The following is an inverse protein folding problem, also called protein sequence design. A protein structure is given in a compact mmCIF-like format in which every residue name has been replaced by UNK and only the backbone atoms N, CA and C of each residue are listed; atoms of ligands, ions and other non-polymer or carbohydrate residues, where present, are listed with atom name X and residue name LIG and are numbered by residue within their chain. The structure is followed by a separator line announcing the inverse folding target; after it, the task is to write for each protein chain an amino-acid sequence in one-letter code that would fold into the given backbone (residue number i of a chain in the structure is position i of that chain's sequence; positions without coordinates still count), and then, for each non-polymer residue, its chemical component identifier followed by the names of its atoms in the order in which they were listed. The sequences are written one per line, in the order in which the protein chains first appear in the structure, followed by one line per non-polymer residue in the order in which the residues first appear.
data_IF_836704888493
#
_entry.id   IF_836704888493
#
_cell.length_a   1.000
_cell.length_b   1.000
_cell.length_c   1.000
_cell.angle_alpha   90.00
_cell.angle_beta   90.00
_cell.angle_gamma   90.00
#
_symmetry.space_group_name_H-M   'P 1'
#
loop_
_entity.id
_entity.type
_entity.pdbx_description
1 polymer ?
#
# COMPACT_ATOMS: atom_id res chain seq x y z
N UNK A 1 -20.03 9.53 -20.92
CA UNK A 1 -18.65 8.79 -20.61
C UNK A 1 -17.48 9.47 -21.79
N UNK A 2 -16.60 9.71 -21.11
CA UNK A 2 -15.50 10.72 -22.07
C UNK A 2 -14.73 9.72 -21.83
N UNK A 3 -14.41 9.73 -23.26
CA UNK A 3 -12.80 8.70 -23.79
C UNK A 3 -11.92 9.51 -23.40
N UNK A 4 -11.05 9.31 -22.00
CA UNK A 4 -9.94 9.93 -21.91
C UNK A 4 -8.81 9.14 -23.01
N UNK A 5 -8.47 10.36 -24.30
CA UNK A 5 -7.57 10.30 -25.34
C UNK A 5 -6.65 9.84 -24.59
N UNK A 6 -5.84 8.41 -24.57
CA UNK A 6 -4.17 8.28 -24.55
C UNK A 6 -3.55 8.76 -25.75
N UNK A 7 -3.37 10.32 -25.82
CA UNK A 7 -2.25 10.61 -26.57
C UNK A 7 -0.81 10.37 -25.83
N UNK A 8 -0.12 9.29 -25.96
CA UNK A 8 1.31 8.75 -25.72
C UNK A 8 1.37 8.50 -26.97
N UNK A 9 2.19 9.69 -27.51
CA UNK A 9 2.94 9.78 -28.89
C UNK A 9 4.12 9.06 -28.69
N UNK A 10 4.14 7.85 -29.96
CA UNK A 10 5.22 7.16 -30.23
C UNK A 10 6.42 7.98 -30.91
N UNK A 11 7.12 8.45 -29.47
CA UNK A 11 8.54 9.69 -29.87
C UNK A 11 9.59 8.30 -30.50
N UNK A 12 9.60 8.13 -31.65
CA UNK A 12 10.75 7.73 -32.83
C UNK A 12 12.18 7.81 -32.33
N UNK A 13 12.91 6.70 -32.31
CA UNK A 13 13.96 7.08 -31.83
C UNK A 13 14.49 7.84 -33.67
N UNK A 14 15.51 8.89 -33.22
CA UNK A 14 16.39 9.69 -34.00
C UNK A 14 17.54 8.52 -35.04
N UNK A 15 17.35 8.57 -36.18
CA UNK A 15 17.86 8.14 -36.89
C UNK A 15 19.13 8.01 -36.91
N UNK A 16 19.84 8.89 -36.40
CA UNK A 16 21.33 9.43 -36.07
C UNK A 16 22.03 8.43 -35.02
N UNK A 17 21.28 8.35 -34.40
CA UNK A 17 21.13 7.55 -33.14
C UNK A 17 21.18 5.92 -33.52
N UNK A 18 20.65 5.59 -34.57
CA UNK A 18 21.06 3.89 -35.20
C UNK A 18 22.43 4.30 -36.05
N UNK A 19 22.73 5.31 -36.57
CA UNK A 19 24.24 5.38 -36.67
C UNK A 19 24.81 5.37 -35.86
N UNK A 20 24.74 6.09 -34.68
CA UNK A 20 25.69 6.06 -33.37
C UNK A 20 26.05 4.54 -33.06
N UNK A 21 24.57 4.00 -33.09
CA UNK A 21 24.95 2.45 -32.34
C UNK A 21 25.47 1.57 -33.65
N UNK A 22 25.61 1.75 -34.60
CA UNK A 22 26.07 0.77 -35.48
C UNK A 22 28.02 1.29 -35.62
N UNK A 23 28.13 2.21 -35.15
CA UNK A 23 29.64 2.65 -35.56
C UNK A 23 30.03 1.89 -33.52
N UNK A 24 29.57 2.53 -32.75
CA UNK A 24 29.63 1.93 -31.70
C UNK A 24 29.65 0.26 -31.24
N UNK A 25 28.56 -0.64 -31.73
CA UNK A 25 28.83 -2.34 -31.69
C UNK A 25 30.43 -2.50 -32.80
N UNK A 26 30.63 -1.71 -33.79
CA UNK A 26 31.41 -1.76 -34.70
C UNK A 26 33.12 -1.67 -33.87
N UNK A 27 32.90 -0.80 -33.51
CA UNK A 27 34.36 -0.33 -32.14
C UNK A 27 35.01 -0.96 -31.06
N UNK A 28 33.71 -0.95 -30.15
CA UNK A 28 33.88 -1.46 -28.83
C UNK A 28 34.54 -2.99 -28.94
N UNK A 29 34.94 -3.84 -29.69
CA UNK A 29 35.71 -5.06 -29.87
C UNK A 29 36.50 -4.80 -30.91
N UNK A 30 38.22 -5.55 -31.19
CA UNK A 30 39.11 -5.80 -31.69
C UNK A 30 38.54 -6.48 -33.13
N UNK A 31 38.72 -7.74 -32.25
CA UNK A 31 38.49 -9.00 -33.87
C UNK A 31 37.22 -9.26 -34.01
N UNK A 32 36.92 -9.99 -34.93
CA UNK A 32 35.73 -10.58 -35.23
C UNK A 32 35.03 -11.59 -34.13
N UNK A 33 36.15 -12.44 -33.33
CA UNK A 33 35.39 -13.51 -32.61
C UNK A 33 34.86 -13.07 -31.36
N UNK A 34 35.08 -11.74 -30.76
CA UNK A 34 35.11 -10.82 -29.66
C UNK A 34 33.68 -10.07 -29.98
N UNK A 35 33.83 -9.28 -30.94
CA UNK A 35 32.86 -8.63 -31.84
C UNK A 35 31.49 -9.98 -31.34
N UNK A 36 31.55 -11.25 -32.23
CA UNK A 36 30.50 -11.90 -32.21
C UNK A 36 29.52 -12.73 -31.23
N UNK A 37 31.18 -13.09 -29.92
CA UNK A 37 30.33 -13.12 -28.43
C UNK A 37 30.01 -11.63 -28.00
N UNK A 38 30.05 -10.76 -28.63
CA UNK A 38 29.42 -9.80 -27.41
C UNK A 38 27.86 -9.73 -27.97
N UNK A 39 27.70 -9.80 -29.36
CA UNK A 39 26.26 -9.44 -30.44
C UNK A 39 25.08 -10.81 -29.50
N UNK A 40 26.09 -11.73 -29.65
CA UNK A 40 25.25 -13.31 -29.04
C UNK A 40 24.62 -12.88 -27.23
N UNK A 41 25.49 -12.29 -26.51
CA UNK A 41 25.24 -12.08 -25.69
C UNK A 41 24.23 -11.30 -25.40
N UNK A 42 23.99 -9.84 -25.99
CA UNK A 42 22.80 -8.97 -26.08
C UNK A 42 21.67 -9.52 -26.57
N UNK A 43 22.18 -10.35 -27.64
CA UNK A 43 20.59 -11.02 -28.00
C UNK A 43 19.99 -11.84 -27.51
N UNK A 44 20.41 -12.46 -26.23
CA UNK A 44 20.55 -13.61 -25.94
C UNK A 44 18.69 -14.23 -26.42
N UNK A 45 18.19 -13.51 -25.41
CA UNK A 45 16.72 -13.17 -25.09
C UNK A 45 15.72 -13.03 -26.72
N UNK A 46 16.75 -12.82 -27.82
CA UNK A 46 15.91 -12.10 -29.13
C UNK A 46 16.54 -13.50 -30.45
N UNK A 47 16.66 -14.48 -29.83
CA UNK A 47 16.90 -15.55 -31.25
C UNK A 47 16.75 -15.24 -32.66
N UNK A 48 15.70 -14.79 -32.95
CA UNK A 48 15.40 -14.81 -34.19
C UNK A 48 15.74 -13.25 -34.65
N UNK A 49 16.56 -12.58 -34.37
CA UNK A 49 17.35 -11.85 -34.96
C UNK A 49 19.15 -12.60 -35.22
N UNK A 50 19.23 -12.93 -34.44
CA UNK A 50 20.12 -14.10 -34.36
C UNK A 50 20.03 -15.26 -35.45
N UNK A 51 19.20 -15.53 -35.78
CA UNK A 51 19.57 -16.36 -37.51
C UNK A 51 19.59 -15.90 -38.13
N UNK A 52 18.93 -14.63 -38.39
CA UNK A 52 18.91 -13.72 -39.73
C UNK A 52 20.63 -12.79 -39.86
N UNK A 53 21.54 -12.80 -38.49
CA UNK A 53 22.63 -12.29 -38.97
C UNK A 53 23.74 -12.83 -39.55
N UNK A 54 24.28 -12.62 -40.56
CA UNK A 54 25.26 -12.80 -41.10
C UNK A 54 27.00 -12.35 -40.24
N UNK A 55 27.36 -13.47 -39.76
CA UNK A 55 29.12 -13.36 -39.04
C UNK A 55 29.66 -13.25 -40.38
N UNK A 56 29.93 -14.18 -41.05
CA UNK A 56 30.81 -13.92 -42.25
C UNK A 56 31.39 -12.80 -42.93
N UNK A 57 30.62 -11.60 -42.69
CA UNK A 57 30.80 -10.08 -43.38
C UNK A 57 31.75 -9.71 -42.29
N UNK A 58 31.65 -8.17 -42.66
CA UNK A 58 32.73 -7.77 -41.59
C UNK A 58 31.79 -7.38 -40.48
N UNK A 59 32.35 -6.56 -39.35
CA UNK A 59 31.63 -6.23 -37.89
C UNK A 59 30.65 -5.34 -38.65
N UNK A 60 31.26 -4.09 -39.10
CA UNK A 60 30.03 -2.87 -39.56
C UNK A 60 28.87 -3.27 -40.38
N UNK A 61 29.07 -4.56 -41.05
CA UNK A 61 28.07 -4.94 -42.52
C UNK A 61 27.12 -5.67 -41.11
N UNK A 62 27.86 -6.89 -40.48
CA UNK A 62 26.75 -7.12 -39.36
C UNK A 62 26.18 -6.31 -38.20
N UNK A 63 26.75 -4.93 -37.93
CA UNK A 63 25.87 -4.17 -37.27
C UNK A 63 25.06 -3.38 -37.53
N UNK A 64 25.28 -3.31 -38.86
CA UNK A 64 24.52 -2.68 -39.83
C UNK A 64 23.20 -3.29 -40.16
N UNK A 65 23.59 -4.46 -40.28
CA UNK A 65 22.03 -5.62 -40.36
C UNK A 65 21.46 -5.45 -39.36
N UNK A 66 22.26 -5.58 -38.54
CA UNK A 66 21.13 -5.66 -36.82
C UNK A 66 20.52 -4.71 -36.92
N UNK A 67 21.60 -3.35 -36.90
CA UNK A 67 20.68 -2.00 -36.65
C UNK A 67 19.48 -1.93 -37.80
N UNK A 68 19.39 -2.53 -38.92
CA UNK A 68 18.27 -2.15 -39.96
C UNK A 68 17.48 -2.87 -39.60
N UNK A 69 17.73 -4.16 -39.09
CA UNK A 69 16.25 -5.21 -38.60
C UNK A 69 15.50 -4.89 -37.49
N UNK A 70 16.19 -3.49 -36.25
CA UNK A 70 15.66 -3.08 -35.24
C UNK A 70 14.80 -1.81 -36.06
N UNK A 71 15.51 -1.20 -36.71
CA UNK A 71 14.40 -0.02 -37.31
C UNK A 71 13.42 -0.65 -38.46
N UNK A 72 13.67 -1.33 -38.93
CA UNK A 72 12.69 -2.08 -40.32
C UNK A 72 11.53 -2.37 -39.43
N UNK A 73 11.25 -3.22 -38.26
CA UNK A 73 10.91 -2.98 -37.20
C UNK A 73 10.26 -2.53 -35.63
N UNK A 74 10.44 -1.18 -35.92
CA UNK A 74 10.59 -0.06 -34.88
C UNK A 74 9.95 -0.43 -33.77
N UNK A 75 8.48 -0.56 -34.33
CA UNK A 75 7.54 -0.98 -33.21
C UNK A 75 7.56 -2.46 -32.61
N UNK A 76 8.21 -3.69 -33.02
CA UNK A 76 8.09 -4.75 -32.39
C UNK A 76 10.02 -4.71 -31.29
N UNK A 77 11.24 -4.00 -31.83
CA UNK A 77 12.51 -3.77 -31.25
C UNK A 77 12.74 -2.52 -30.55
N UNK A 78 11.94 -1.18 -30.60
CA UNK A 78 12.01 -0.05 -29.97
C UNK A 78 12.94 -0.01 -28.37
N UNK A 79 12.30 -1.39 -27.74
CA UNK A 79 13.01 -1.50 -26.20
C UNK A 79 14.58 -2.11 -26.28
N UNK A 80 14.15 -3.08 -27.24
CA UNK A 80 16.09 -3.89 -27.28
C UNK A 80 16.57 -2.67 -27.92
N UNK A 81 16.34 -1.70 -29.11
CA UNK A 81 17.21 -0.55 -29.28
C UNK A 81 17.50 0.12 -28.53
N UNK A 82 16.81 0.66 -27.51
CA UNK A 82 16.96 1.60 -26.13
C UNK A 82 17.98 1.17 -25.78
N UNK A 83 17.89 -0.22 -24.83
CA UNK A 83 18.38 -1.05 -24.12
C UNK A 83 19.78 -1.65 -24.64
N UNK A 84 20.21 -1.75 -25.91
CA UNK A 84 21.38 -1.71 -26.80
C UNK A 84 22.33 -0.32 -26.52
N UNK A 85 21.39 0.57 -26.75
CA UNK A 85 22.25 1.88 -27.05
C UNK A 85 23.01 2.42 -25.56
N UNK A 86 21.31 2.30 -24.41
CA UNK A 86 22.04 2.70 -23.12
C UNK A 86 23.24 1.97 -22.52
N UNK A 87 23.16 0.45 -22.68
CA UNK A 87 24.37 -0.55 -22.34
C UNK A 87 25.83 0.14 -22.95
N UNK A 88 25.33 0.35 -23.98
CA UNK A 88 26.48 0.25 -24.82
C UNK A 88 26.94 1.84 -24.50
N UNK A 89 26.32 2.77 -24.39
CA UNK A 89 27.18 4.08 -23.71
C UNK A 89 27.64 4.46 -22.88
N UNK A 90 27.28 3.11 -21.79
CA UNK A 90 27.82 2.81 -20.29
C UNK A 90 28.89 2.00 -20.26
N UNK A 91 29.86 1.44 -21.62
CA UNK A 91 30.79 1.16 -21.21
C UNK A 91 32.41 1.81 -21.03
N UNK A 92 33.08 1.54 -20.02
CA UNK A 92 33.92 2.89 -19.63
C UNK A 92 35.28 2.17 -19.89
N UNK A 93 35.52 0.79 -20.13
CA UNK A 93 36.89 -0.52 -20.37
C UNK A 93 36.56 -1.41 -21.60
N UNK A 94 37.62 -1.74 -22.30
CA UNK A 94 37.68 -2.36 -23.80
C UNK A 94 38.72 -2.78 -23.59
N UNK A 95 38.87 -4.39 -22.86
CA UNK A 95 39.40 -5.63 -22.72
C UNK A 95 40.09 -5.84 -24.06
N UNK A 96 39.32 -6.38 -24.52
CA UNK A 96 39.91 -6.47 -26.00
C UNK A 96 40.67 -5.81 -26.72
N UNK A 97 40.34 -4.21 -26.83
CA UNK A 97 41.44 -3.54 -27.67
C UNK A 97 42.52 -3.66 -26.56
N UNK A 98 42.81 -2.92 -25.24
CA UNK A 98 43.59 -2.79 -24.45
C UNK A 98 45.00 -3.80 -24.65
N UNK A 99 44.66 -4.62 -25.61
CA UNK A 99 45.88 -5.92 -25.21
C UNK A 99 46.57 -5.62 -26.55
N UNK A 100 46.22 -4.66 -27.85
CA UNK A 100 46.99 -4.83 -29.09
C UNK A 100 47.67 -4.04 -29.13
N UNK A 101 48.92 -3.93 -30.17
CA UNK A 101 49.53 -2.65 -30.34
C UNK A 101 49.69 -1.71 -30.39
N UNK A 102 48.58 -1.10 -31.06
CA UNK A 102 47.64 0.03 -31.39
C UNK A 102 46.69 0.31 -30.62
N UNK A 103 46.52 0.07 -29.17
CA UNK A 103 45.98 -0.13 -28.17
C UNK A 103 45.22 1.62 -27.85
N UNK A 104 46.38 2.76 -27.82
CA UNK A 104 45.58 3.76 -27.91
C UNK A 104 45.05 4.73 -28.48
N UNK A 105 44.88 4.38 -30.14
CA UNK A 105 44.20 4.59 -31.09
C UNK A 105 42.77 4.15 -31.19
N UNK A 106 42.70 2.75 -30.70
CA UNK A 106 41.57 2.03 -30.54
C UNK A 106 40.74 2.39 -29.37
N UNK A 107 41.07 2.21 -28.23
CA UNK A 107 40.64 3.00 -27.62
C UNK A 107 39.86 4.28 -27.37
N UNK A 108 40.98 5.31 -28.10
CA UNK A 108 40.48 6.52 -28.35
C UNK A 108 39.22 6.34 -29.50
N UNK A 109 39.19 6.20 -30.32
CA UNK A 109 37.77 5.94 -31.40
C UNK A 109 36.74 4.59 -30.79
N UNK A 110 37.08 3.71 -29.92
CA UNK A 110 35.94 3.11 -28.86
C UNK A 110 35.05 4.54 -28.51
N UNK A 111 36.21 5.19 -26.73
CA UNK A 111 35.45 6.25 -26.02
C UNK A 111 34.66 6.97 -27.06
N UNK A 112 35.51 7.93 -28.18
CA UNK A 112 34.55 8.55 -28.96
C UNK A 112 33.20 7.72 -29.60
N UNK A 113 32.77 6.94 -30.14
CA UNK A 113 32.19 6.29 -30.73
C UNK A 113 30.67 5.76 -29.55
N UNK A 114 31.65 5.69 -28.26
CA UNK A 114 30.56 5.57 -26.80
C UNK A 114 29.88 6.34 -26.62
N UNK A 115 30.69 7.89 -26.44
CA UNK A 115 30.31 9.32 -26.09
C UNK A 115 29.24 9.74 -27.24
N UNK A 116 29.81 9.83 -28.75
CA UNK A 116 28.59 9.85 -29.57
C UNK A 116 27.43 9.15 -28.94
N UNK A 117 27.55 8.06 -28.54
CA UNK A 117 26.22 7.12 -28.81
C UNK A 117 25.52 7.92 -27.28
N UNK A 118 25.94 8.27 -26.14
CA UNK A 118 25.77 8.80 -24.95
C UNK A 118 24.75 9.62 -25.06
N UNK A 119 25.09 10.70 -26.06
CA UNK A 119 24.44 12.19 -26.68
C UNK A 119 22.89 11.74 -27.04
N UNK A 120 22.54 10.70 -27.87
CA UNK A 120 21.54 10.39 -28.11
C UNK A 120 20.70 9.38 -26.97
N UNK A 121 21.06 8.96 -25.92
CA UNK A 121 20.62 8.02 -24.76
C UNK A 121 19.96 8.99 -23.94
N UNK A 122 21.02 10.11 -23.56
CA UNK A 122 20.54 11.18 -22.35
C UNK A 122 19.22 11.67 -22.66
N UNK A 123 18.65 11.86 -24.21
CA UNK A 123 16.88 12.04 -24.37
C UNK A 123 15.74 11.14 -24.33
N UNK A 124 16.47 9.78 -23.89
CA UNK A 124 15.52 8.43 -24.03
C UNK A 124 15.65 8.19 -22.43
N UNK A 125 16.56 7.85 -21.63
CA UNK A 125 16.75 7.60 -20.41
C UNK A 125 15.74 8.36 -19.12
N UNK A 126 15.64 9.25 -19.72
CA UNK A 126 14.23 10.25 -18.73
C UNK A 126 12.65 9.67 -19.14
N UNK A 127 12.47 9.05 -20.09
CA UNK A 127 11.47 8.41 -20.59
C UNK A 127 11.27 6.95 -19.41
N UNK A 128 11.81 6.61 -19.86
CA UNK A 128 11.81 4.84 -18.91
C UNK A 128 11.74 5.37 -17.12
N UNK A 129 12.39 6.39 -17.17
CA UNK A 129 11.84 6.39 -14.96
C UNK A 129 10.89 7.24 -15.28
N UNK A 130 10.13 8.09 -16.31
CA UNK A 130 9.10 8.42 -16.04
C UNK A 130 7.90 7.50 -16.00
N UNK A 131 8.46 6.46 -16.92
CA UNK A 131 7.21 5.34 -17.34
C UNK A 131 7.01 4.36 -16.02
N UNK A 132 8.31 4.33 -15.21
CA UNK A 132 8.20 3.23 -14.27
C UNK A 132 8.00 4.05 -12.95
N UNK A 133 7.96 5.07 -12.09
CA UNK A 133 7.43 6.14 -11.71
C UNK A 133 5.97 5.95 -12.14
N UNK A 134 5.72 6.40 -13.00
CA UNK A 134 3.83 6.01 -13.53
C UNK A 134 3.59 5.27 -13.07
N UNK A 135 4.09 4.10 -13.28
CA UNK A 135 3.36 2.44 -13.19
C UNK A 135 3.31 2.66 -11.62
N UNK A 136 4.17 2.42 -11.02
CA UNK A 136 4.32 1.97 -9.61
C UNK A 136 3.17 3.16 -8.93
N UNK A 137 3.10 4.28 -9.05
CA UNK A 137 2.12 5.16 -8.67
C UNK A 137 0.38 4.84 -8.90
N UNK A 138 0.33 4.45 -10.22
CA UNK A 138 -0.54 3.77 -10.67
C UNK A 138 -1.33 2.55 -9.52
N UNK A 139 -0.19 1.63 -9.68
CA UNK A 139 -0.05 0.93 -8.72
C UNK A 139 -0.12 0.32 -7.24
N UNK A 140 0.61 1.55 -6.48
CA UNK A 140 0.03 2.54 -5.36
C UNK A 140 -1.42 2.33 -5.05
N UNK A 141 -1.76 3.13 -6.22
CA UNK A 141 -3.38 4.11 -6.49
C UNK A 141 -4.22 3.25 -6.17
N UNK A 142 -3.68 1.88 -7.17
CA UNK A 142 -4.93 1.02 -7.20
C UNK A 142 -5.30 -0.04 -5.79
N UNK A 143 -4.07 -0.72 -5.04
CA UNK A 143 -3.97 -0.68 -3.77
C UNK A 143 -4.82 -0.24 -3.18
N UNK A 144 -4.24 1.09 -3.23
CA UNK A 144 -5.04 1.87 -1.78
C UNK A 144 -6.34 1.87 -2.14
N UNK A 145 -7.44 2.23 -3.19
CA UNK A 145 -8.48 1.79 -3.52
C UNK A 145 -9.39 1.05 -3.66
N UNK A 146 -8.96 -0.02 -3.70
CA UNK A 146 -8.71 -1.62 -3.23
C UNK A 146 -8.78 -1.71 -1.70
N UNK A 147 -7.91 -1.55 -0.94
CA UNK A 147 -8.37 -1.68 0.45
C UNK A 147 -9.26 -0.41 1.08
N UNK A 148 -9.26 0.86 0.54
CA UNK A 148 -10.62 1.45 1.03
C UNK A 148 -11.81 1.10 1.03
N UNK A 149 -12.03 0.43 -0.59
CA UNK A 149 -13.07 -0.54 -0.87
C UNK A 149 -13.51 -1.33 0.28
N UNK A 150 -12.60 -2.44 0.40
CA UNK A 150 -13.02 -3.48 1.15
C UNK A 150 -12.97 -2.99 2.69
N UNK A 151 -12.72 -1.74 2.73
CA UNK A 151 -12.53 -1.32 4.25
C UNK A 151 -14.23 -0.50 4.22
N UNK A 152 -14.75 0.02 3.20
CA UNK A 152 -16.20 0.55 2.89
C UNK A 152 -17.19 -0.57 2.88
N UNK A 153 -16.57 -1.62 2.75
CA UNK A 153 -18.01 -2.15 2.29
C UNK A 153 -17.92 -3.01 3.32
N UNK A 154 -17.18 -3.61 4.13
CA UNK A 154 -16.79 -4.49 5.80
C UNK A 154 -17.57 -3.49 6.67
N UNK A 155 -17.41 -1.89 6.73
CA UNK A 155 -18.65 -1.25 7.31
C UNK A 155 -20.05 -1.06 6.93
N UNK A 156 -20.03 -0.96 5.97
CA UNK A 156 -21.57 -1.43 5.20
C UNK A 156 -22.14 -2.16 5.82
N UNK A 157 -21.58 -3.94 6.38
CA UNK A 157 -21.62 -5.04 6.40
C UNK A 157 -22.60 -4.90 8.02
N UNK A 158 -21.09 -4.48 8.49
CA UNK A 158 -21.83 -4.14 9.99
C UNK A 158 -22.74 -3.19 10.70
N UNK A 159 -22.85 -2.51 9.61
CA UNK A 159 -23.86 -1.25 9.72
C UNK A 159 -25.40 -1.66 9.62
N UNK A 160 -25.26 -2.77 8.50
CA UNK A 160 -26.55 -3.71 8.72
C UNK A 160 -27.23 -4.50 9.36
N UNK A 161 -25.81 -5.21 9.81
CA UNK A 161 -26.07 -6.69 10.83
C UNK A 161 -26.71 -5.37 12.30
N UNK A 162 -25.80 -4.38 12.56
CA UNK A 162 -26.28 -3.71 13.48
C UNK A 162 -28.02 -3.16 13.54
N UNK A 163 -28.33 -3.18 12.72
CA UNK A 163 -29.44 -2.31 12.35
C UNK A 163 -30.62 -4.31 12.25
N UNK A 164 -30.04 -5.09 11.48
CA UNK A 164 -30.77 -6.05 12.11
C UNK A 164 -31.10 -6.43 13.06
N UNK A 165 -29.90 -6.68 14.09
CA UNK A 165 -29.82 -6.65 15.51
C UNK A 165 -30.33 -6.08 16.73
N UNK A 166 -30.73 -4.68 16.30
CA UNK A 166 -31.63 -3.84 16.97
C UNK A 166 -32.96 -3.94 16.90
N UNK A 167 -33.70 -4.92 15.72
CA UNK A 167 -34.89 -5.43 15.42
C UNK A 167 -35.02 -6.56 15.82
N UNK A 168 -34.29 -7.23 16.36
CA UNK A 168 -35.01 -8.95 16.97
C UNK A 168 -35.41 -9.07 18.06
N UNK A 169 -36.73 -9.38 17.92
CA UNK A 169 -37.09 -9.25 19.12
C UNK A 169 -36.50 -10.50 20.46
N UNK A 170 -36.17 -11.00 19.95
CA UNK A 170 -35.16 -11.95 21.22
C UNK A 170 -33.70 -11.19 21.89
N UNK A 171 -33.94 -10.51 23.06
CA UNK A 171 -32.88 -9.57 23.82
C UNK A 171 -31.58 -10.42 23.74
N UNK A 172 -32.25 -11.71 24.39
CA UNK A 172 -30.69 -12.70 25.06
C UNK A 172 -30.21 -13.23 23.89
N UNK A 173 -30.49 -13.69 22.75
CA UNK A 173 -30.06 -13.74 21.53
C UNK A 173 -29.57 -12.69 20.52
N UNK A 174 -29.99 -11.40 20.79
CA UNK A 174 -29.33 -10.52 19.99
C UNK A 174 -27.96 -9.57 21.53
N UNK A 175 -27.80 -9.53 21.93
CA UNK A 175 -27.06 -9.47 23.20
C UNK A 175 -25.49 -10.89 22.70
N UNK A 176 -25.79 -12.11 22.64
CA UNK A 176 -24.72 -12.99 22.14
C UNK A 176 -24.27 -12.21 20.75
N UNK A 177 -25.23 -12.16 19.99
CA UNK A 177 -24.74 -12.33 18.28
C UNK A 177 -24.05 -10.60 18.46
N UNK A 178 -24.50 -9.60 19.41
CA UNK A 178 -23.97 -8.53 19.89
C UNK A 178 -22.30 -8.43 19.75
N UNK A 179 -22.10 -9.04 20.76
CA UNK A 179 -20.74 -9.88 21.81
C UNK A 179 -19.76 -9.88 20.10
N UNK A 180 -20.21 -10.95 19.02
CA UNK A 180 -19.58 -11.31 18.43
C UNK A 180 -19.54 -9.91 17.09
N UNK A 181 -20.33 -9.10 16.99
CA UNK A 181 -20.45 -7.96 16.57
C UNK A 181 -19.30 -6.99 16.78
N UNK A 182 -19.42 -6.48 17.85
CA UNK A 182 -18.25 -6.23 18.48
C UNK A 182 -16.79 -6.25 18.34
N UNK A 183 -16.91 -7.38 18.55
CA UNK A 183 -15.40 -8.41 18.11
C UNK A 183 -15.08 -8.03 16.53
N UNK A 184 -16.09 -8.07 15.65
CA UNK A 184 -15.75 -8.15 14.38
C UNK A 184 -15.20 -6.47 14.48
N UNK A 185 -16.11 -5.41 14.65
CA UNK A 185 -15.75 -4.17 14.69
C UNK A 185 -14.70 -3.67 15.32
N UNK A 186 -14.47 -4.17 16.69
CA UNK A 186 -12.53 -3.85 16.71
C UNK A 186 -11.54 -4.44 16.28
N UNK A 187 -11.71 -6.02 15.48
CA UNK A 187 -10.95 -6.28 14.97
C UNK A 187 -10.62 -5.56 13.44
N UNK A 188 -11.47 -4.95 12.71
CA UNK A 188 -11.43 -3.62 11.77
C UNK A 188 -11.17 -2.40 11.97
N UNK A 189 -10.91 -2.21 13.17
CA UNK A 189 -10.23 -1.18 14.01
C UNK A 189 -8.65 -1.18 14.44
N UNK A 190 -8.27 -2.40 14.35
CA UNK A 190 -7.11 -3.04 14.76
C UNK A 190 -7.00 -2.96 16.48
N UNK A 191 -7.71 -3.22 17.01
CA UNK A 191 -8.40 -2.51 19.01
C UNK A 191 -8.02 -4.10 19.69
N UNK A 192 -7.74 -5.00 18.82
CA UNK A 192 -6.90 -6.65 19.07
C UNK A 192 -7.91 -7.43 19.81
N UNK A 193 -8.95 -7.56 19.96
CA UNK A 193 -10.09 -7.64 20.81
C UNK A 193 -9.73 -9.08 21.43
N UNK A 194 -10.05 -9.75 22.67
CA UNK A 194 -9.90 -10.52 23.16
C UNK A 194 -11.43 -11.36 23.64
N UNK A 195 -11.29 -12.51 23.33
CA UNK A 195 -12.73 -13.10 23.90
C UNK A 195 -12.64 -13.12 25.66
N UNK A 196 -14.47 -13.40 25.85
CA UNK A 196 -14.78 -13.47 27.10
C UNK A 196 -13.71 -14.12 27.72
N UNK A 197 -13.33 -13.93 29.15
CA UNK A 197 -12.67 -14.99 29.69
C UNK A 197 -13.34 -14.97 31.09
N UNK A 198 -13.20 -15.67 32.02
CA UNK A 198 -13.59 -15.94 33.40
C UNK A 198 -11.98 -15.99 34.50
N UNK A 199 -12.43 -14.85 35.14
CA UNK A 199 -11.06 -14.83 36.41
C UNK A 199 -11.74 -14.93 37.49
N UNK A 200 -11.46 -16.07 38.36
CA UNK A 200 -11.24 -16.64 39.60
C UNK A 200 -13.03 -15.66 40.17
N UNK A 201 -14.16 -15.87 39.28
CA UNK A 201 -15.67 -15.59 39.71
C UNK A 201 -16.26 -14.61 39.49
N UNK A 202 -15.39 -13.57 38.13
CA UNK A 202 -15.85 -12.21 37.73
C UNK A 202 -15.40 -12.08 36.54
N UNK A 203 -17.17 -12.29 35.91
CA UNK A 203 -16.84 -12.70 34.26
C UNK A 203 -17.04 -11.34 33.69
N UNK A 204 -16.32 -11.19 32.32
CA UNK A 204 -16.28 -10.29 31.35
C UNK A 204 -16.22 -10.10 30.19
N UNK A 205 -16.95 -9.33 29.18
CA UNK A 205 -17.19 -9.92 28.46
C UNK A 205 -16.38 -9.91 27.02
N UNK A 206 -14.94 -9.16 27.24
CA UNK A 206 -13.73 -9.69 26.70
C UNK A 206 -12.79 -7.86 27.26
N UNK A 207 -11.39 -7.75 25.94
CA UNK A 207 -10.53 -6.40 26.31
C UNK A 207 -10.07 -6.27 24.88
N UNK A 208 -9.59 -4.72 24.83
CA UNK A 208 -9.42 -4.64 23.84
C UNK A 208 -8.09 -3.85 24.12
N UNK A 209 -7.35 -3.69 22.76
CA UNK A 209 -5.86 -3.07 23.18
C UNK A 209 -5.53 -1.77 21.88
N UNK A 210 -5.66 -0.47 22.86
CA UNK A 210 -5.61 0.50 21.73
C UNK A 210 -4.22 1.43 22.16
N UNK A 211 -3.34 1.88 21.51
CA UNK A 211 -2.91 2.46 21.89
C UNK A 211 -1.30 2.02 22.71
N UNK A 212 -1.16 2.47 23.54
CA UNK A 212 -0.97 1.85 24.74
C UNK A 212 -1.86 1.32 26.11
N UNK A 213 -2.62 1.46 26.17
CA UNK A 213 -3.93 1.20 26.35
C UNK A 213 -4.63 0.06 26.35
N UNK A 214 -4.49 -1.02 27.49
CA UNK A 214 -5.74 -1.89 28.06
C UNK A 214 -7.20 -2.00 28.34
N UNK A 215 -8.25 -1.76 27.59
CA UNK A 215 -9.32 -1.85 28.14
C UNK A 215 -10.11 -3.04 28.65
N UNK A 216 -11.01 -3.01 29.87
CA UNK A 216 -11.98 -3.84 29.88
C UNK A 216 -13.17 -3.78 29.59
N UNK A 217 -13.77 -4.90 28.73
CA UNK A 217 -14.74 -4.27 27.70
C UNK A 217 -15.89 -5.13 28.82
N UNK A 218 -17.29 -4.39 28.59
CA UNK A 218 -18.53 -5.59 29.13
C UNK A 218 -19.86 -4.30 27.96
N UNK A 219 -20.74 -5.29 27.10
CA UNK A 219 -21.31 -4.95 26.20
C UNK A 219 -22.74 -4.97 27.34
N UNK A 220 -23.76 -4.56 26.93
CA UNK A 220 -24.96 -4.40 26.75
C UNK A 220 -26.09 -4.14 26.35
N UNK A 221 -27.03 -5.04 25.57
CA UNK A 221 -28.24 -5.05 24.76
C UNK A 221 -29.86 -5.23 25.63
N UNK A 222 -29.24 -4.32 27.04
CA UNK A 222 -30.60 -4.28 27.70
C UNK A 222 -31.95 -3.44 26.73
N UNK A 223 -33.12 -3.74 27.00
CA UNK A 223 -34.63 -3.27 26.71
C UNK A 223 -34.29 -1.48 27.23
N UNK A 224 -33.66 -1.21 28.25
CA UNK A 224 -33.39 -0.17 28.61
C UNK A 224 -32.53 0.80 28.98
N UNK A 225 -31.94 1.94 29.52
CA UNK A 225 -30.93 2.43 29.86
C UNK A 225 -30.19 1.12 30.46
N UNK A 226 -28.72 0.94 30.85
CA UNK A 226 -27.98 0.39 31.81
C UNK A 226 -28.47 1.06 33.37
N UNK A 227 -28.72 0.66 34.27
CA UNK A 227 -29.15 1.40 35.32
C UNK A 227 -27.39 1.82 36.22
N UNK A 228 -27.72 2.93 37.43
CA UNK A 228 -26.20 2.70 38.30
C UNK A 228 -25.69 1.87 38.83
N UNK A 229 -26.33 0.62 39.10
CA UNK A 229 -25.98 -0.30 39.68
C UNK A 229 -25.00 -1.61 38.77
N UNK A 230 -25.84 -1.50 37.78
CA UNK A 230 -24.83 -2.35 36.87
C UNK A 230 -23.05 -1.80 36.28
N UNK A 231 -23.30 0.08 36.71
CA UNK A 231 -22.34 0.82 36.31
C UNK A 231 -21.45 1.03 36.96
N UNK A 232 -21.97 0.68 38.32
CA UNK A 232 -20.94 0.57 39.79
C UNK A 232 -20.17 -0.85 39.96
N UNK A 233 -21.12 -2.07 39.55
CA UNK A 233 -20.33 -2.64 39.14
C UNK A 233 -19.30 -3.02 38.56
N UNK A 234 -19.48 -2.83 37.28
CA UNK A 234 -18.61 -2.51 36.60
C UNK A 234 -16.95 -1.85 36.52
N UNK A 235 -17.75 -0.55 37.06
CA UNK A 235 -16.09 0.44 37.99
C UNK A 235 -15.55 -0.52 38.70
N UNK A 236 -16.08 -1.75 40.04
CA UNK A 236 -15.91 -2.25 40.88
C UNK A 236 -14.95 -3.69 40.18
N UNK A 237 -14.90 -4.14 38.64
CA UNK A 237 -14.36 -5.05 38.22
C UNK A 237 -13.25 -4.45 37.02
N UNK A 238 -13.23 -2.82 36.88
CA UNK A 238 -11.62 -1.97 36.46
C UNK A 238 -11.01 -2.13 37.36
N UNK A 239 -11.30 -1.34 38.69
CA UNK A 239 -10.43 -0.81 39.51
C UNK A 239 -9.68 -1.99 40.01
N UNK A 240 -10.16 -3.38 40.39
CA UNK A 240 -9.86 -4.80 40.54
C UNK A 240 -8.79 -5.57 39.51
N UNK A 241 -8.68 -4.87 38.58
CA UNK A 241 -7.75 -5.31 37.52
C UNK A 241 -6.49 -4.86 37.37
N UNK A 242 -5.92 -3.89 38.29
CA UNK A 242 -4.84 -2.86 38.36
C UNK A 242 -5.16 -1.40 38.27
N UNK A 243 -3.75 -0.38 38.80
CA UNK A 243 -3.92 0.83 39.30
C UNK A 243 -4.43 1.83 37.90
N UNK A 244 -4.01 0.96 36.58
CA UNK A 244 -4.07 1.85 35.20
C UNK A 244 -5.41 0.92 34.04
N UNK A 245 -5.61 0.40 35.35
CA UNK A 245 -6.98 -0.60 34.13
C UNK A 245 -8.32 0.42 33.73
N UNK A 246 -8.49 0.48 32.80
CA UNK A 246 -9.32 1.07 31.94
C UNK A 246 -10.68 0.52 31.19
N UNK A 247 -11.91 0.51 31.59
CA UNK A 247 -12.81 0.14 31.17
C UNK A 247 -14.03 1.03 29.65
N UNK A 248 -14.00 0.04 29.22
CA UNK A 248 -15.31 0.64 28.02
C UNK A 248 -16.14 -0.70 28.21
N UNK A 249 -17.48 0.30 28.82
CA UNK A 249 -18.59 -0.10 28.52
C UNK A 249 -19.88 0.50 27.76
N UNK A 250 -20.12 -0.76 26.89
CA UNK A 250 -20.90 -0.50 25.56
C UNK A 250 -22.38 -0.55 26.19
N UNK A 251 -23.12 0.19 25.66
CA UNK A 251 -24.56 -0.32 25.82
C UNK A 251 -25.29 0.72 24.35
N UNK A 252 -26.41 0.03 23.92
CA UNK A 252 -26.62 0.38 22.86
C UNK A 252 -27.93 1.24 22.83
N UNK A 253 -28.41 1.22 24.04
CA UNK A 253 -29.81 1.75 24.71
C UNK A 253 -29.17 3.03 25.86
N UNK A 254 -28.07 2.71 25.89
CA UNK A 254 -27.18 3.94 26.58
C UNK A 254 -27.15 3.31 28.34
N UNK A 255 -27.38 4.81 29.11
CA UNK A 255 -26.63 4.67 30.29
C UNK A 255 -28.36 5.92 31.08
N UNK A 256 -28.47 5.60 32.59
CA UNK A 256 -29.10 5.92 32.87
C UNK A 256 -28.96 7.23 33.59
N UNK A 257 -29.37 8.26 33.54
CA UNK A 257 -29.21 9.37 34.28
C UNK A 257 -28.18 9.55 35.58
N UNK A 258 -28.68 8.68 36.38
CA UNK A 258 -28.75 8.73 38.14
C UNK A 258 -27.34 7.76 37.73
N UNK A 259 -26.99 6.83 36.78
CA UNK A 259 -25.92 6.42 36.35
C UNK A 259 -24.64 7.03 36.09
N UNK A 260 -25.05 8.23 35.29
CA UNK A 260 -23.64 9.32 34.47
C UNK A 260 -23.28 10.23 36.00
N UNK A 261 -24.48 10.55 36.36
CA UNK A 261 -24.18 11.84 37.63
C UNK A 261 -23.32 11.07 38.73
N UNK A 262 -23.39 9.69 39.22
CA UNK A 262 -22.02 8.85 39.74
C UNK A 262 -20.55 9.20 39.32
N UNK A 263 -20.53 9.15 37.52
CA UNK A 263 -19.67 8.43 37.17
C UNK A 263 -19.25 10.13 36.51
N UNK A 264 -19.81 11.18 36.76
CA UNK A 264 -19.46 12.61 36.36
C UNK A 264 -18.11 13.22 36.33
N UNK A 265 -17.93 12.88 37.72
CA UNK A 265 -16.44 13.62 38.26
C UNK A 265 -15.22 13.01 38.75
N UNK A 266 -15.61 11.18 38.35
CA UNK A 266 -14.11 10.13 38.67
C UNK A 266 -14.84 9.30 38.01
N UNK A 267 -14.23 8.14 36.34
CA UNK A 267 -14.65 7.12 36.54
C UNK A 267 -13.22 6.64 36.16
N UNK A 268 -13.53 5.14 36.13
CA UNK A 268 -12.46 4.26 35.57
C UNK A 268 -12.61 3.50 34.37
N UNK A 269 -13.76 3.80 33.72
CA UNK A 269 -14.23 3.33 32.15
C UNK A 269 -14.80 5.08 31.50
N UNK A 270 -14.58 4.31 30.01
CA UNK A 270 -15.56 5.46 29.38
C UNK A 270 -17.42 4.82 28.77
N UNK A 271 -17.69 5.22 28.24
CA UNK A 271 -19.44 4.55 27.94
C UNK A 271 -19.46 4.92 26.34
N UNK A 272 -19.75 4.06 25.71
CA UNK A 272 -20.37 4.15 24.10
C UNK A 272 -21.81 3.46 24.18
N UNK A 273 -22.16 4.65 23.73
CA UNK A 273 -24.30 4.18 23.38
C UNK A 273 -24.42 3.91 21.78
N UNK A 274 -25.13 3.15 21.57
CA UNK A 274 -26.14 3.03 20.39
C UNK A 274 -25.62 3.99 18.87
N UNK A 275 -26.33 5.39 19.62
CA UNK A 275 -25.67 6.95 18.89
C UNK A 275 -24.40 6.76 18.52
N UNK A 276 -23.52 6.61 19.42
CA UNK A 276 -22.05 6.85 19.05
C UNK A 276 -21.27 5.65 18.12
N UNK A 277 -21.88 4.48 18.25
CA UNK A 277 -21.91 2.93 17.29
C UNK A 277 -22.39 3.63 15.59
N UNK A 278 -23.38 3.96 16.23
CA UNK A 278 -24.43 4.67 14.71
C UNK A 278 -23.39 5.62 13.77
N UNK A 279 -22.56 6.78 14.94
CA UNK A 279 -22.11 7.40 14.08
C UNK A 279 -20.62 6.98 13.63
N UNK A 280 -20.15 5.44 13.82
CA UNK A 280 -18.58 5.15 13.58
C UNK A 280 -18.86 4.22 12.40
N UNK A 281 -20.53 3.72 12.36
CA UNK A 281 -21.05 2.42 11.29
C UNK A 281 -20.92 3.33 9.92
N UNK A 282 -21.70 4.54 10.37
CA UNK A 282 -22.36 5.88 9.69
C UNK A 282 -20.82 6.64 8.51
N UNK A 283 -19.71 6.18 8.99
CA UNK A 283 -18.47 6.71 8.96
C UNK A 283 -18.38 8.38 9.51
N UNK A 284 -19.02 8.28 10.23
CA UNK A 284 -18.82 9.89 10.64
C UNK A 284 -17.68 10.44 11.61
N UNK A 285 -17.45 9.30 12.39
CA UNK A 285 -16.26 9.89 13.15
C UNK A 285 -15.52 8.11 12.76
N UNK A 286 -14.27 7.71 13.41
CA UNK A 286 -13.48 6.52 13.48
C UNK A 286 -13.20 5.74 14.57
N UNK A 287 -13.80 4.77 14.96
CA UNK A 287 -13.88 4.17 16.56
C UNK A 287 -12.73 4.15 17.40
N UNK A 288 -11.45 3.95 16.62
CA UNK A 288 -10.01 4.66 17.05
C UNK A 288 -10.36 5.82 17.77
N UNK A 289 -10.27 6.66 16.81
CA UNK A 289 -10.63 8.46 17.49
C UNK A 289 -11.66 8.44 18.60
N UNK A 290 -12.93 7.95 18.05
CA UNK A 290 -13.61 8.16 19.51
C UNK A 290 -13.52 8.02 20.70
N UNK A 291 -12.75 6.95 20.73
CA UNK A 291 -12.69 6.07 21.92
C UNK A 291 -11.54 6.82 22.51
N UNK A 292 -9.82 7.74 22.02
CA UNK A 292 -9.56 8.82 22.29
C UNK A 292 -10.29 9.67 22.83
N UNK A 293 -10.78 10.36 21.77
CA UNK A 293 -11.40 11.51 22.45
C UNK A 293 -12.51 11.22 23.94
N UNK A 294 -13.06 9.97 23.95
CA UNK A 294 -13.53 9.99 24.86
C UNK A 294 -12.89 9.58 26.22
N UNK A 295 -11.58 9.16 26.07
CA UNK A 295 -10.65 8.90 26.93
C UNK A 295 -9.73 10.30 27.38
N UNK A 296 -9.46 10.91 26.55
CA UNK A 296 -9.31 12.37 26.77
C UNK A 296 -10.45 13.06 27.58
N UNK A 297 -11.31 13.00 27.53
CA UNK A 297 -12.57 13.91 28.32
C UNK A 297 -12.74 13.06 29.20
N UNK A 298 -12.83 12.14 29.74
CA UNK A 298 -12.80 11.46 31.09
C UNK A 298 -11.48 11.57 31.96
N UNK A 299 -10.34 11.71 31.15
CA UNK A 299 -8.74 12.03 31.60
C UNK A 299 -9.41 13.58 32.65
N UNK A 300 -9.81 14.56 31.48
CA UNK A 300 -9.29 16.19 31.26
C UNK A 300 -10.94 16.53 32.55
N UNK A 301 -12.10 15.90 32.84
CA UNK A 301 -13.02 16.01 33.44
C UNK A 301 -13.49 15.33 34.80
N UNK A 302 -13.00 13.82 34.35
CA UNK A 302 -13.38 12.70 34.88
C UNK A 302 -14.84 12.19 34.92
N UNK A 303 -15.76 12.62 33.71
CA UNK A 303 -16.84 12.26 33.17
C UNK A 303 -16.67 11.21 32.24
N UNK A 304 -17.25 10.23 32.42
CA UNK A 304 -17.57 8.87 31.63
C UNK A 304 -18.37 8.77 30.21
N UNK A 305 -18.84 10.47 30.08
CA UNK A 305 -19.89 10.04 29.20
C UNK A 305 -19.97 11.44 28.45
N UNK A 306 -19.36 11.15 27.22
CA UNK A 306 -19.29 12.56 26.07
C UNK A 306 -19.70 11.45 24.61
N UNK A 307 -20.86 12.44 23.89
CA UNK A 307 -21.59 11.63 23.02
C UNK A 307 -21.09 11.89 22.03
N UNK A 308 -20.86 11.39 20.60
CA UNK A 308 -20.05 11.28 19.52
C UNK A 308 -20.65 13.00 18.78
N UNK A 309 -22.05 13.10 18.73
CA UNK A 309 -23.14 14.34 18.22
C UNK A 309 -21.97 15.58 19.19
N UNK A 310 -21.82 15.42 20.29
CA UNK A 310 -20.84 16.39 20.95
C UNK A 310 -19.43 16.99 20.70
N UNK A 311 -18.78 16.08 19.79
CA UNK A 311 -17.37 16.29 19.27
C UNK A 311 -17.59 16.93 18.21
N UNK A 312 -16.09 17.86 18.13
CA UNK A 312 -16.90 18.52 16.68
C UNK A 312 -15.84 17.95 15.66
N UNK A 313 -16.86 16.91 15.33
CA UNK A 313 -16.66 16.17 13.75
C UNK A 313 -16.34 16.50 12.64
#
# INVERSE_FOLDING_TARGET
MAEVQSGVTSKKIHPDAYGALIEALTTINWNKLAYQQDVRRRLREYPELLTRLDFTTTKRETSAQLVNMLMDEEKRYCDLAIELMTDISRLDTFPNLAKQVDADDLLAQARAAVTNLEKWVGRHAAIAEERENFAAELAAHRENVNRTRDFTEVMSELKQEFLRLHGMPNRQQAGREFEAFLHRLFTLFDLEPTLAYNLKGEQIDGSIYHDTNHYVVEAKWLASAVEAEHMTNFDGKVKRKGKNALGLFVSVNGFSEGGRDIFKRSTSFITVDGADLFCVLDGRIRLDALIARKLEHASRTGDCFFPAAAMHL
#
